data_IF_082944597384
#
_entry.id   IF_082944597384
#
_cell.length_a   1.000
_cell.length_b   1.000
_cell.length_c   1.000
_cell.angle_alpha   90.00
_cell.angle_beta   90.00
_cell.angle_gamma   90.00
#
_symmetry.space_group_name_H-M   'P 1'
#
loop_
_entity.id
_entity.type
_entity.pdbx_description
1 polymer ?
#
# COMPACT_ATOMS: atom_id res chain seq x y z
N UNK A 1 12.62 -8.76 -5.54
CA UNK A 1 11.59 -8.32 -4.86
C UNK A 1 11.52 -6.73 -4.49
N UNK A 2 10.54 -6.11 -4.62
CA UNK A 2 10.28 -4.98 -4.14
C UNK A 2 10.40 -4.79 -2.68
N UNK A 3 10.47 -4.13 -1.52
CA UNK A 3 9.96 -4.02 -0.42
C UNK A 3 8.47 -3.98 0.15
N UNK A 4 7.86 -3.50 0.58
CA UNK A 4 6.60 -3.42 0.54
C UNK A 4 6.07 -2.08 1.09
N UNK A 5 7.16 -1.43 1.89
CA UNK A 5 7.02 0.22 1.84
C UNK A 5 7.40 0.98 0.43
N UNK A 6 7.45 0.12 -0.62
CA UNK A 6 7.65 1.29 -1.87
C UNK A 6 7.04 0.52 -3.04
N UNK A 7 5.65 -0.46 -2.35
CA UNK A 7 5.09 -0.90 -3.38
C UNK A 7 3.91 0.00 -3.79
N UNK A 8 3.12 0.23 -4.97
CA UNK A 8 1.90 1.00 -4.74
C UNK A 8 0.71 0.05 -4.29
N UNK A 9 0.04 1.29 -3.98
CA UNK A 9 -1.37 0.24 -3.77
C UNK A 9 -2.05 -1.05 -4.97
N UNK A 10 -1.72 -0.50 -6.14
CA UNK A 10 -1.97 -1.65 -7.09
C UNK A 10 -0.81 -2.76 -7.35
N UNK A 11 0.07 -2.59 -6.60
CA UNK A 11 1.12 -2.98 -6.75
C UNK A 11 0.92 -4.12 -5.13
N UNK A 12 -0.03 -3.90 -4.55
CA UNK A 12 0.17 -4.64 -2.82
C UNK A 12 -1.70 -5.38 -2.79
N UNK A 13 -2.53 -4.65 -3.41
CA UNK A 13 -3.59 -5.69 -3.93
C UNK A 13 -3.57 -6.42 -4.98
N UNK A 14 -2.60 -6.77 -6.03
CA UNK A 14 -2.13 -7.68 -6.64
C UNK A 14 -1.48 -8.94 -5.67
N UNK A 15 -0.91 -8.67 -5.02
CA UNK A 15 -0.23 -9.51 -3.79
C UNK A 15 -1.19 -10.16 -2.73
N UNK A 16 -1.91 -9.10 -2.65
CA UNK A 16 -3.40 -9.69 -1.43
C UNK A 16 -3.77 -10.64 -2.10
N UNK A 17 -4.66 -11.09 -3.27
CA UNK A 17 -5.48 -11.26 -4.40
C UNK A 17 -4.50 -12.79 -4.32
N UNK A 18 -3.00 -13.01 -5.15
CA UNK A 18 -2.96 -13.98 -5.36
C UNK A 18 -2.15 -14.44 -3.69
N UNK A 19 -1.72 -13.83 -2.62
CA UNK A 19 -1.78 -14.60 -1.90
C UNK A 19 -3.20 -15.19 -0.69
N UNK A 20 -4.03 -14.36 -1.27
CA UNK A 20 -5.75 -15.46 -0.67
C UNK A 20 -5.73 -16.58 -1.68
N UNK A 21 -5.28 -16.57 -2.68
CA UNK A 21 -5.87 -17.70 -3.42
C UNK A 21 -4.15 -18.84 -3.23
N UNK A 22 -3.45 -18.41 -3.04
CA UNK A 22 -1.97 -19.40 -2.85
C UNK A 22 -1.97 -19.68 -1.33
N UNK A 23 -2.44 -18.52 -0.30
CA UNK A 23 -1.95 -19.24 1.04
C UNK A 23 -3.14 -18.58 2.31
N UNK A 24 -4.30 -19.28 1.96
CA UNK A 24 -5.42 -18.43 2.90
C UNK A 24 -5.50 -18.17 4.01
N UNK A 25 -4.08 -19.21 4.71
CA UNK A 25 -4.07 -19.52 6.31
C UNK A 25 -2.84 -18.45 6.61
N UNK A 26 -2.48 -17.53 6.18
CA UNK A 26 -1.27 -17.12 5.88
C UNK A 26 -1.62 -15.42 6.82
N UNK A 27 -2.54 -14.97 7.84
CA UNK A 27 -3.17 -14.43 7.96
C UNK A 27 -2.37 -12.91 8.84
N UNK A 28 -1.06 -13.49 9.24
CA UNK A 28 -0.04 -12.55 9.56
C UNK A 28 0.36 -11.79 8.27
N UNK A 29 0.84 -12.22 7.14
CA UNK A 29 1.28 -11.77 6.02
C UNK A 29 0.02 -11.00 5.33
N UNK A 30 -0.99 -11.63 5.21
CA UNK A 30 -2.06 -10.64 4.63
C UNK A 30 -2.72 -9.40 5.18
N UNK A 31 -2.36 -9.76 6.78
CA UNK A 31 -2.70 -8.21 7.69
C UNK A 31 -1.52 -7.37 7.52
N UNK A 32 -0.33 -7.34 6.89
CA UNK A 32 0.96 -6.78 6.87
C UNK A 32 0.39 -6.15 5.69
N UNK A 33 0.23 -6.56 5.01
CA UNK A 33 -0.54 -6.29 3.40
C UNK A 33 -1.21 -5.38 3.32
N UNK A 34 -2.48 -5.47 3.80
CA UNK A 34 -3.27 -5.17 4.25
C UNK A 34 -2.90 -3.67 4.64
N UNK A 35 -2.54 -3.27 5.96
CA UNK A 35 -1.77 -2.10 6.68
C UNK A 35 -1.12 -1.27 5.78
N UNK A 36 -0.16 -1.70 5.04
CA UNK A 36 0.67 -1.24 3.97
C UNK A 36 -0.18 -0.59 2.43
N UNK A 37 -1.10 -1.24 2.32
CA UNK A 37 -2.49 -0.62 1.13
C UNK A 37 -3.32 0.67 2.09
N UNK A 38 -3.37 0.61 2.90
CA UNK A 38 -3.93 1.59 4.15
C UNK A 38 -3.43 2.40 3.85
N UNK A 39 -1.84 2.52 4.28
CA UNK A 39 -0.77 3.55 4.28
C UNK A 39 -0.47 3.91 2.89
N UNK A 40 -0.45 3.46 1.93
CA UNK A 40 -0.21 3.73 0.83
C UNK A 40 -1.22 4.61 -0.16
N UNK A 41 -2.84 4.16 -0.01
CA UNK A 41 -3.84 4.80 -0.09
C UNK A 41 -4.08 6.29 0.72
N UNK A 42 -3.31 6.14 1.97
CA UNK A 42 -3.40 7.21 2.83
C UNK A 42 -2.56 8.42 2.02
N UNK A 43 -1.62 8.07 1.84
CA UNK A 43 -0.35 8.77 1.74
C UNK A 43 -0.74 9.04 0.08
N UNK A 44 -1.19 8.43 -0.65
CA UNK A 44 -1.90 8.52 -1.88
C UNK A 44 -2.89 10.28 -1.89
N UNK A 45 -4.00 10.33 -1.31
CA UNK A 45 -4.94 11.16 -0.73
C UNK A 45 -3.98 12.15 -0.28
N UNK A 46 -3.18 12.10 1.08
CA UNK A 46 -2.26 13.48 1.08
C UNK A 46 -1.83 14.12 -0.02
N UNK A 47 -0.93 13.40 -1.01
CA UNK A 47 -0.33 13.73 -2.25
C UNK A 47 -1.80 14.41 -3.28
N UNK A 48 -2.82 13.94 -3.24
CA UNK A 48 -3.96 14.04 -3.86
C UNK A 48 -4.70 15.94 -3.29
N UNK A 49 -4.79 15.60 -2.02
CA UNK A 49 -5.57 16.82 -1.50
C UNK A 49 -4.90 18.00 -0.69
N UNK A 50 -3.32 17.72 -0.41
CA UNK A 50 -2.23 18.80 -0.41
C UNK A 50 -2.50 19.83 -1.72
N UNK A 51 -3.15 21.27 -1.12
CA UNK A 51 -2.57 22.04 -2.05
C UNK A 51 -1.22 22.15 -2.34
N UNK A 52 -0.77 22.72 -3.19
CA UNK A 52 0.42 22.74 -3.75
C UNK A 52 0.88 23.83 -3.10
N UNK A 53 1.06 24.16 -1.71
CA UNK A 53 1.49 25.48 -0.96
C UNK A 53 3.11 25.13 -0.57
N UNK A 54 3.71 26.05 -0.51
CA UNK A 54 4.85 26.25 -0.09
C UNK A 54 6.22 25.47 -0.78
N UNK A 55 6.74 25.24 -1.23
CA UNK A 55 8.24 25.34 -1.46
C UNK A 55 8.52 26.86 -1.46
N UNK A 56 8.64 27.23 0.16
CA UNK A 56 9.22 28.34 0.38
C UNK A 56 10.75 28.06 -0.38
N UNK A 57 11.22 29.22 -1.27
CA UNK A 57 12.61 29.95 -1.45
C UNK A 57 12.49 31.19 -1.80
#
# INVERSE_FOLDING_TARGET
>A
MKPLNEMTAEELACVLEVLGATRPEDFALRLALCLELDRADAGEEVRRGAPREAARV
#
